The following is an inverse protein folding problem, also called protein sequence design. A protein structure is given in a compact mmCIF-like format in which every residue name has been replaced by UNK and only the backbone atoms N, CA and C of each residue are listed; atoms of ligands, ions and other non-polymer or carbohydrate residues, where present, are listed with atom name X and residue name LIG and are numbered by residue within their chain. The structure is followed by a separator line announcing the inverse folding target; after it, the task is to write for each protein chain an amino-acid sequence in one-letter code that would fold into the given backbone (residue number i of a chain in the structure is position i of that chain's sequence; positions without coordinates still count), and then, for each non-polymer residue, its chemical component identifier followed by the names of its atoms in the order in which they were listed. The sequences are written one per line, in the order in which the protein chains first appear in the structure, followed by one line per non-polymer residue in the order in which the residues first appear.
data_IF_729396322201
#
_entry.id   IF_729396322201
#
_cell.length_a   1.000
_cell.length_b   1.000
_cell.length_c   1.000
_cell.angle_alpha   90.00
_cell.angle_beta   90.00
_cell.angle_gamma   90.00
#
_symmetry.space_group_name_H-M   'P 1'
#
loop_
_entity.id
_entity.type
_entity.pdbx_description
1 polymer ?
#
# COMPACT_ATOMS: atom_id res chain seq x y z
N UNK A 1 -2.65 5.60 11.42
CA UNK A 1 -3.08 6.01 10.39
C UNK A 1 -4.26 6.98 10.58
N UNK A 2 -3.77 8.57 10.45
CA UNK A 2 -4.76 9.85 10.67
C UNK A 2 -5.53 10.04 9.57
N UNK A 3 -7.34 9.33 9.34
CA UNK A 3 -7.93 9.78 8.42
C UNK A 3 -8.60 11.18 8.94
N UNK A 4 -8.79 12.02 7.77
CA UNK A 4 -9.70 13.29 7.92
C UNK A 4 -11.10 12.97 6.96
N UNK A 5 -11.91 13.07 7.20
CA UNK A 5 -13.17 13.33 6.78
C UNK A 5 -13.62 15.44 6.51
N UNK A 6 -14.05 15.64 5.29
CA UNK A 6 -14.01 17.07 5.23
C UNK A 6 -15.81 17.25 5.14
N UNK A 7 -16.22 17.35 6.49
CA UNK A 7 -17.82 17.36 6.38
C UNK A 7 -18.69 18.11 5.76
N UNK A 8 -18.77 19.32 5.39
CA UNK A 8 -18.80 20.27 3.84
C UNK A 8 -18.82 19.35 2.51
N UNK A 9 -17.60 18.86 2.13
CA UNK A 9 -17.01 18.31 0.71
C UNK A 9 -17.12 16.85 0.87
N UNK A 10 -17.57 15.94 1.67
CA UNK A 10 -16.80 14.34 1.85
C UNK A 10 -14.64 14.25 1.69
N UNK A 11 -14.44 15.38 1.60
CA UNK A 11 -12.98 15.01 1.08
C UNK A 11 -12.43 14.07 1.69
N UNK A 12 -11.78 13.32 1.99
CA UNK A 12 -10.83 12.39 2.32
C UNK A 12 -9.47 12.72 2.74
N UNK A 13 -8.86 12.68 3.63
CA UNK A 13 -6.75 13.13 3.65
C UNK A 13 -6.81 11.97 4.70
N UNK A 14 -5.75 11.69 4.33
CA UNK A 14 -4.12 10.39 5.10
C UNK A 14 -3.53 11.50 5.29
N UNK A 15 -3.44 11.29 6.51
CA UNK A 15 -2.21 11.85 6.86
C UNK A 15 -0.90 11.05 7.46
N UNK A 16 0.50 11.39 7.44
CA UNK A 16 1.58 10.79 8.01
C UNK A 16 1.63 8.70 7.31
N UNK A 17 1.41 8.97 5.98
CA UNK A 17 1.60 8.00 4.96
C UNK A 17 3.07 7.74 4.96
N UNK A 18 3.35 6.47 5.64
CA UNK A 18 4.66 5.74 5.20
C UNK A 18 4.65 4.23 4.60
N UNK A 19 5.55 3.79 3.59
CA UNK A 19 5.69 2.82 3.19
C UNK A 19 6.17 1.88 4.07
N UNK A 20 5.04 0.99 4.45
CA UNK A 20 5.55 -0.78 5.30
C UNK A 20 6.56 -0.82 4.36
N UNK A 21 7.79 -1.52 4.83
CA UNK A 21 9.09 -2.32 4.03
C UNK A 21 9.53 -2.93 5.28
N UNK A 22 9.55 -4.52 5.00
CA UNK A 22 9.79 -5.91 5.93
C UNK A 22 11.30 -5.77 6.26
N UNK A 23 11.39 -5.17 7.29
CA UNK A 23 12.98 -5.27 7.95
C UNK A 23 13.93 -6.42 7.95
N UNK A 24 13.25 -7.15 7.53
CA UNK A 24 14.17 -8.66 6.61
C UNK A 24 14.45 -8.82 5.68
N UNK A 25 13.51 -8.48 4.42
CA UNK A 25 13.62 -8.65 3.30
C UNK A 25 14.28 -7.11 2.16
N UNK A 26 13.82 -6.42 3.14
CA UNK A 26 14.03 -5.02 2.16
C UNK A 26 13.12 -4.64 1.10
N UNK A 27 12.09 -5.31 1.18
CA UNK A 27 10.87 -5.21 -0.03
C UNK A 27 9.78 -4.42 0.64
N UNK A 28 8.89 -4.12 -0.12
CA UNK A 28 7.40 -3.65 0.27
C UNK A 28 6.77 -4.27 0.82
N UNK A 29 6.38 -4.40 2.14
CA UNK A 29 5.42 -5.51 3.26
C UNK A 29 3.72 -5.32 2.53
N UNK A 30 3.23 -6.51 2.09
CA UNK A 30 1.84 -6.39 1.63
C UNK A 30 1.28 -7.34 2.86
N UNK A 31 1.99 -7.94 3.66
CA UNK A 31 1.33 -9.52 4.52
C UNK A 31 0.33 -8.77 5.50
N UNK A 32 -0.38 -7.83 5.37
CA UNK A 32 -1.40 -7.22 6.29
C UNK A 32 -2.79 -8.74 6.31
N UNK A 33 -3.09 -8.70 7.41
CA UNK A 33 -4.81 -9.61 7.08
C UNK A 33 -5.32 -8.90 6.01
N UNK A 34 -5.63 -8.00 6.35
CA UNK A 34 -6.81 -6.96 5.65
C UNK A 34 -5.85 -6.49 4.32
N UNK A 35 -6.14 -6.31 3.23
CA UNK A 35 -5.66 -5.62 2.23
C UNK A 35 -5.47 -3.86 2.09
N UNK A 36 -6.45 -3.47 2.57
CA UNK A 36 -7.07 -1.95 2.98
C UNK A 36 -7.94 -1.98 4.21
N UNK A 37 -8.43 -0.23 4.85
CA UNK A 37 -8.97 -0.40 5.34
C UNK A 37 -10.95 0.18 4.78
N UNK A 38 -11.78 -0.95 5.09
CA UNK A 38 -12.79 -1.16 5.21
C UNK A 38 -13.81 -1.84 6.40
N UNK A 39 -13.64 -0.91 7.03
CA UNK A 39 -13.97 -1.27 8.69
C UNK A 39 -15.62 -1.34 8.62
N UNK A 40 -16.23 -2.15 9.70
CA UNK A 40 -17.76 -2.18 9.75
C UNK A 40 -18.39 -0.25 9.69
N UNK A 41 -18.25 0.48 10.13
CA UNK A 41 -19.14 1.52 10.15
C UNK A 41 -18.74 2.27 8.71
N UNK A 42 -17.45 1.85 7.91
CA UNK A 42 -17.17 2.56 6.76
C UNK A 42 -18.10 1.59 5.81
N UNK A 43 -17.74 1.00 5.81
CA UNK A 43 -19.30 0.07 4.95
C UNK A 43 -20.31 0.50 5.36
N UNK A 44 -20.73 0.40 6.32
CA UNK A 44 -22.15 1.09 6.87
C UNK A 44 -22.45 2.70 6.26
N UNK A 45 -21.14 3.52 5.96
CA UNK A 45 -21.21 4.82 5.52
C UNK A 45 -21.42 4.82 3.88
N UNK A 46 -20.65 3.70 3.06
CA UNK A 46 -20.84 3.67 2.16
C UNK A 46 -21.55 2.94 1.64
N UNK A 47 -22.54 2.06 2.28
CA UNK A 47 -22.90 1.09 1.30
C UNK A 47 -22.70 -0.21 1.00
N UNK A 48 -23.33 -1.43 0.29
CA UNK A 48 -23.08 -2.46 -0.37
C UNK A 48 -22.95 -1.95 -2.19
N UNK A 49 -23.68 -0.53 -2.18
CA UNK A 49 -24.34 -0.04 -3.52
C UNK A 49 -23.06 1.26 -3.80
N UNK A 50 -22.31 1.78 -2.88
CA UNK A 50 -21.46 2.47 -3.10
C UNK A 50 -20.05 1.66 -2.86
N UNK A 51 -20.29 0.40 -2.65
CA UNK A 51 -19.08 -0.28 -2.43
C UNK A 51 -18.68 -1.11 -3.93
N UNK A 52 -19.49 -1.30 -4.43
CA UNK A 52 -19.75 -2.74 -5.10
C UNK A 52 -19.78 -1.95 -6.50
N UNK A 53 -20.71 -0.30 -6.54
CA UNK A 53 -20.41 0.28 -7.66
C UNK A 53 -19.26 1.40 -7.67
N UNK A 54 -19.14 2.87 -7.05
CA UNK A 54 -18.66 4.03 -7.13
C UNK A 54 -16.98 3.31 -6.67
N UNK A 55 -17.03 2.78 -5.84
CA UNK A 55 -15.46 2.60 -5.23
C UNK A 55 -14.86 1.46 -5.94
N UNK A 56 -15.09 0.33 -6.41
CA UNK A 56 -14.65 -0.83 -6.76
C UNK A 56 -14.65 0.04 -8.41
N UNK A 57 -15.35 0.84 -9.02
CA UNK A 57 -14.98 1.62 -10.72
C UNK A 57 -13.78 2.40 -10.67
N UNK A 58 -14.10 3.09 -9.09
CA UNK A 58 -12.84 4.14 -9.12
C UNK A 58 -11.27 3.18 -8.92
N UNK A 59 -11.61 2.89 -8.32
CA UNK A 59 -10.13 1.24 -8.05
C UNK A 59 -9.47 1.18 -9.07
N UNK A 60 -10.55 0.54 -9.84
CA UNK A 60 -10.36 -0.01 -11.68
C UNK A 60 -9.76 0.89 -12.23
N UNK A 61 -10.49 2.08 -12.87
CA UNK A 61 -10.12 3.08 -13.32
C UNK A 61 -8.94 4.11 -12.91
N UNK A 62 -8.53 4.36 -12.02
CA UNK A 62 -7.40 4.68 -11.08
C UNK A 62 -6.09 3.91 -11.35
N UNK A 63 -5.81 2.51 -11.28
CA UNK A 63 -5.28 1.72 -11.59
C UNK A 63 -5.01 1.76 -13.48
N UNK A 64 -5.96 1.92 -14.28
CA UNK A 64 -5.97 1.48 -15.76
C UNK A 64 -5.23 3.10 -15.82
N UNK A 65 -5.28 3.87 -15.31
CA UNK A 65 -4.66 5.23 -15.70
C UNK A 65 -3.48 5.44 -15.01
N UNK A 66 -2.70 4.21 -14.73
CA UNK A 66 -1.14 4.20 -14.32
C UNK A 66 -0.52 3.21 -15.28
N UNK A 67 -1.49 2.32 -15.84
CA UNK A 67 -0.88 0.90 -16.26
C UNK A 67 -0.83 1.59 -17.77
N UNK A 68 -1.89 2.30 -18.27
CA UNK A 68 -1.50 2.68 -19.83
C UNK A 68 -0.38 3.37 -20.04
N UNK A 69 -0.04 3.09 -21.03
CA UNK A 69 1.49 3.33 -21.17
C UNK A 69 1.80 4.85 -21.41
N UNK A 70 2.22 4.99 -19.86
CA UNK A 70 3.06 6.67 -19.93
C UNK A 70 4.66 5.91 -18.86
N UNK A 71 5.62 5.70 -19.45
CA UNK A 71 6.79 5.14 -18.57
C UNK A 71 7.10 6.57 -17.91
N UNK A 72 6.44 7.64 -17.32
CA UNK A 72 6.75 8.49 -16.63
C UNK A 72 6.72 7.90 -15.16
N UNK A 73 5.51 7.32 -14.58
CA UNK A 73 5.13 6.48 -13.46
C UNK A 73 6.15 5.95 -12.66
N UNK A 74 6.81 4.87 -13.93
CA UNK A 74 7.84 4.27 -13.07
C UNK A 74 9.03 5.00 -12.69
N UNK A 75 9.45 5.92 -13.55
CA UNK A 75 10.73 7.28 -13.25
C UNK A 75 9.82 7.74 -12.15
N UNK A 76 8.88 8.06 -11.44
CA UNK A 76 8.61 9.03 -10.61
C UNK A 76 8.50 7.90 -9.22
N UNK A 77 8.06 6.45 -9.29
CA UNK A 77 8.31 5.60 -8.41
C UNK A 77 9.94 5.58 -7.40
N UNK A 78 10.59 5.27 -8.72
CA UNK A 78 12.42 4.96 -8.72
C UNK A 78 12.63 5.99 -7.59
N UNK A 79 11.96 7.51 -8.35
CA UNK A 79 12.87 8.68 -7.07
C UNK A 79 12.01 8.44 -5.99
N UNK A 80 11.09 8.76 -5.96
CA UNK A 80 10.15 8.00 -4.03
C UNK A 80 10.68 7.04 -3.36
N UNK A 81 10.88 6.00 -4.07
CA UNK A 81 11.30 4.72 -3.40
C UNK A 81 12.74 4.52 -3.08
N UNK A 82 13.51 5.71 -3.91
CA UNK A 82 14.81 5.41 -3.42
C UNK A 82 15.21 6.10 -1.98
N UNK A 83 14.54 6.99 -1.98
CA UNK A 83 14.60 7.65 0.04
C UNK A 83 14.51 6.94 0.29
N UNK A 84 13.07 6.16 0.23
CA UNK A 84 12.16 5.49 1.28
C UNK A 84 13.54 3.95 1.67
N UNK A 85 14.25 3.45 0.73
CA UNK A 85 14.74 2.32 0.62
C UNK A 85 16.23 2.80 1.24
N UNK A 86 16.60 3.46 1.11
CA UNK A 86 18.19 4.08 1.62
C UNK A 86 17.35 4.66 3.45
N UNK A 87 16.49 5.14 3.39
CA UNK A 87 16.23 5.21 5.14
C UNK A 87 15.74 3.90 5.90
N UNK A 88 15.04 2.92 5.59
CA UNK A 88 14.63 1.65 5.70
C UNK A 88 15.93 1.07 5.69
N UNK A 89 17.05 0.84 4.95
CA UNK A 89 18.44 0.32 5.17
C UNK A 89 19.37 1.23 6.45
N UNK A 90 19.55 2.33 6.40
CA UNK A 90 20.19 2.82 7.41
C UNK A 90 19.49 2.75 8.57
N UNK A 91 18.25 2.47 8.99
CA UNK A 91 17.30 2.03 10.33
C UNK A 91 18.16 0.92 10.70
N UNK A 92 18.01 0.12 10.03
CA UNK A 92 18.39 -1.59 10.04
C UNK A 92 19.98 -1.70 10.20
N UNK A 93 20.68 -0.98 10.03
CA UNK A 93 21.90 -0.75 10.22
C UNK A 93 22.10 -0.35 11.46
N UNK A 94 21.29 0.95 11.93
CA UNK A 94 21.16 1.69 13.23
C UNK A 94 20.52 0.13 14.94
N UNK A 95 19.98 -0.25 14.21
CA UNK A 95 19.05 -1.57 14.93
C UNK A 95 19.73 -2.98 15.32
N UNK A 96 21.22 -3.07 14.97
CA UNK A 96 22.15 -3.58 15.25
C UNK A 96 23.09 -3.66 16.29
N UNK A 97 23.06 -4.49 17.22
CA UNK A 97 23.87 -4.18 18.42
C UNK A 97 25.42 -4.20 17.62
N UNK A 98 25.96 -4.94 17.09
CA UNK A 98 27.39 -4.98 16.34
C UNK A 98 27.73 -3.36 15.83
N UNK A 99 26.90 -2.69 15.61
CA UNK A 99 27.06 -1.00 14.85
C UNK A 99 27.05 -0.32 16.31
N UNK A 100 26.41 0.11 17.14
CA UNK A 100 26.28 1.61 17.89
C UNK A 100 27.90 2.35 18.06
N UNK A 101 28.55 1.77 17.70
CA UNK A 101 30.06 2.20 17.60
C UNK A 101 31.11 2.82 16.32
N UNK A 102 29.79 2.35 14.89
CA UNK A 102 30.62 2.32 13.46
C UNK A 102 29.62 3.67 13.03
N UNK A 103 30.32 4.50 12.50
CA UNK A 103 29.89 5.83 11.75
C UNK A 103 28.72 4.96 10.33
N UNK A 104 27.59 5.11 9.96
CA UNK A 104 26.36 4.57 9.18
C UNK A 104 27.69 4.28 8.16
N UNK A 105 27.80 3.45 7.54
CA UNK A 105 28.72 3.48 6.33
C UNK A 105 27.43 3.26 4.85
N UNK A 106 27.92 4.26 3.60
CA UNK A 106 27.00 4.71 2.81
C UNK A 106 26.63 3.82 2.24
N UNK A 107 25.18 3.65 1.87
CA UNK A 107 24.40 2.16 1.57
C UNK A 107 25.18 1.97 -0.07
N UNK A 108 25.33 0.58 -0.77
CA UNK A 108 25.98 0.31 -1.55
C UNK A 108 25.15 0.51 -2.64
N UNK A 109 25.53 1.59 -3.70
CA UNK A 109 24.20 2.07 -4.67
C UNK A 109 24.06 0.90 -5.41
N UNK A 110 24.32 -0.36 -5.83
CA UNK A 110 24.02 -1.35 -6.48
C UNK A 110 22.54 -2.09 -5.84
N UNK A 111 22.93 -1.86 -4.24
CA UNK A 111 21.97 -2.87 -3.46
C UNK A 111 20.50 -1.60 -3.72
N UNK A 112 20.89 -0.58 -3.51
CA UNK A 112 19.54 0.36 -3.50
C UNK A 112 19.11 0.36 -4.55
N UNK A 113 20.10 0.41 -6.29
CA UNK A 113 19.31 0.03 -7.16
C UNK A 113 18.20 -1.19 -7.54
N UNK A 114 18.86 -2.24 -6.67
CA UNK A 114 18.16 -3.40 -6.87
C UNK A 114 16.58 -3.56 -6.03
N UNK A 115 16.89 -2.93 -5.05
CA UNK A 115 15.55 -2.99 -3.92
C UNK A 115 14.68 -2.23 -4.86
N UNK A 116 15.13 -0.69 -5.01
CA UNK A 116 14.21 0.31 -5.96
C UNK A 116 13.48 -0.22 -7.07
N UNK A 117 14.27 -1.56 -7.95
CA UNK A 117 13.82 -1.83 -8.85
C UNK A 117 12.47 -2.66 -8.51
N UNK A 118 13.03 -4.08 -7.50
CA UNK A 118 12.43 -4.77 -7.36
C UNK A 118 10.81 -4.45 -6.56
N UNK A 119 10.71 -3.06 -6.19
CA UNK A 119 9.61 -2.49 -5.31
C UNK A 119 8.89 -2.09 -6.16
N UNK A 120 9.20 -1.35 -7.35
CA UNK A 120 8.49 -0.17 -8.15
C UNK A 120 8.07 -1.51 -9.32
N UNK A 121 9.11 -2.80 -9.23
CA UNK A 121 8.30 -4.02 -10.27
C UNK A 121 6.81 -4.59 -9.49
N UNK A 122 6.89 -5.00 -8.24
CA UNK A 122 5.69 -4.78 -7.43
C UNK A 122 4.80 -4.24 -7.26
N UNK A 123 5.09 -2.92 -7.10
CA UNK A 123 3.92 -1.92 -7.11
C UNK A 123 3.36 -2.06 -8.77
N UNK A 124 4.25 -2.23 -9.88
CA UNK A 124 3.79 -2.61 -11.60
C UNK A 124 2.90 -3.32 -11.47
N UNK A 125 3.48 -4.60 -11.23
CA UNK A 125 2.20 -5.87 -11.04
C UNK A 125 1.40 -5.57 -10.62
N UNK A 126 0.90 -5.34 -9.31
CA UNK A 126 -0.40 -4.97 -8.32
C UNK A 126 -1.07 -4.20 -9.21
N UNK A 127 -0.58 -3.02 -9.59
CA UNK A 127 -1.35 -2.24 -10.48
C UNK A 127 -2.15 -3.02 -11.88
N UNK A 128 -1.09 -3.72 -12.66
CA UNK A 128 -1.69 -4.28 -13.88
C UNK A 128 -2.93 -5.34 -13.31
N UNK A 129 -2.60 -6.27 -12.17
CA UNK A 129 -3.79 -6.79 -11.86
C UNK A 129 -4.75 -6.70 -11.15
N UNK A 130 -4.93 -5.10 -10.98
CA UNK A 130 -5.95 -4.71 -10.84
C UNK A 130 -6.93 -3.50 -12.14
N UNK A 131 -5.94 -3.32 -13.10
CA UNK A 131 -6.55 -2.62 -14.17
C UNK A 131 -7.05 -4.16 -15.14
N UNK A 132 -6.54 -4.98 -14.97
CA UNK A 132 -7.12 -5.99 -15.82
C UNK A 132 -8.62 -6.23 -15.18
N UNK A 133 -9.42 -6.21 -16.28
CA UNK A 133 -10.78 -6.24 -16.01
C UNK A 133 -11.53 -7.29 -17.23
N UNK A 134 -11.27 -8.57 -16.56
CA UNK A 134 -11.72 -9.69 -17.81
C UNK A 134 -13.18 -10.01 -17.85
N UNK A 135 -13.96 -9.77 -16.41
CA UNK A 135 -15.33 -10.26 -16.30
C UNK A 135 -15.93 -9.44 -14.60
N UNK A 136 -17.39 -9.81 -14.80
CA UNK A 136 -17.90 -8.77 -13.65
C UNK A 136 -17.67 -9.66 -12.34
N UNK A 137 -17.78 -10.82 -12.16
CA UNK A 137 -17.89 -11.44 -11.22
C UNK A 137 -16.51 -12.12 -10.70
N UNK A 138 -15.14 -12.03 -11.16
CA UNK A 138 -13.83 -12.62 -11.01
C UNK A 138 -12.83 -11.46 -11.15
N UNK A 139 -13.28 -10.33 -10.86
CA UNK A 139 -12.17 -9.24 -10.40
C UNK A 139 -11.20 -9.04 -9.59
N UNK A 140 -10.15 -8.95 -10.19
CA UNK A 140 -9.40 -8.86 -8.16
C UNK A 140 -9.65 -7.62 -7.11
N UNK A 141 -10.21 -6.58 -7.46
CA UNK A 141 -10.92 -5.91 -6.81
C UNK A 141 -11.82 -6.53 -5.88
N UNK A 142 -12.75 -6.96 -6.70
CA UNK A 142 -13.98 -7.70 -5.53
C UNK A 142 -13.50 -8.62 -4.50
N UNK A 143 -12.09 -9.45 -4.97
CA UNK A 143 -11.48 -9.99 -4.06
C UNK A 143 -11.06 -9.30 -2.86
N UNK A 144 -10.00 -8.60 -3.39
CA UNK A 144 -9.71 -7.50 -2.16
C UNK A 144 -10.60 -6.62 -1.19
N UNK A 145 -11.55 -6.32 -1.79
CA UNK A 145 -12.68 -5.71 -1.14
C UNK A 145 -13.82 -6.99 0.06
N UNK A 146 -13.92 -8.17 -1.00
CA UNK A 146 -14.58 -9.41 0.16
C UNK A 146 -13.54 -9.64 1.26
N UNK A 147 -12.44 -9.65 1.00
CA UNK A 147 -10.98 -9.62 2.10
C UNK A 147 -10.83 -8.59 2.69
N UNK A 148 -11.30 -7.91 3.04
CA UNK A 148 -11.00 -6.15 3.14
C UNK A 148 -12.07 -6.50 4.77
N UNK A 149 -13.20 -6.79 4.01
CA UNK A 149 -14.61 -6.62 5.04
C UNK A 149 -14.78 -8.04 5.86
N UNK A 150 -13.68 -9.02 5.84
CA UNK A 150 -13.84 -10.31 6.13
C UNK A 150 -13.67 -10.15 7.70
N UNK A 151 -14.30 -10.43 8.49
CA UNK A 151 -14.50 -10.64 9.87
C UNK A 151 -13.27 -11.08 10.66
N UNK A 152 -12.75 -12.68 9.60
CA UNK A 152 -11.94 -13.27 10.61
C UNK A 152 -10.61 -12.89 10.29
N UNK A 153 -10.89 -12.24 9.17
CA UNK A 153 -9.22 -11.44 8.75
C UNK A 153 -8.88 -9.98 9.32
N UNK A 154 -10.04 -9.43 9.61
CA UNK A 154 -10.29 -8.12 10.69
C UNK A 154 -9.65 -8.46 11.99
N UNK A 155 -10.43 -9.21 12.67
CA UNK A 155 -9.82 -9.92 13.86
C UNK A 155 -8.45 -10.15 14.21
N UNK A 156 -7.92 -10.30 13.35
CA UNK A 156 -6.55 -10.43 13.22
C UNK A 156 -5.76 -9.49 13.42
N UNK A 157 -6.11 -8.03 13.06
CA UNK A 157 -5.40 -7.19 12.81
C UNK A 157 -5.00 -6.60 14.53
N UNK A 158 -4.01 -5.72 14.58
CA UNK A 158 -3.87 -5.28 15.89
C UNK A 158 -5.35 -4.46 16.40
N UNK A 159 -5.28 -4.70 17.74
CA UNK A 159 -6.36 -3.99 18.84
C UNK A 159 -6.48 -2.11 17.99
N UNK A 160 -5.14 -1.54 17.60
CA UNK A 160 -4.73 -0.24 18.26
C UNK A 160 -5.01 0.24 16.66
N UNK A 161 -5.04 -0.98 15.62
CA UNK A 161 -5.91 -0.27 14.21
C UNK A 161 -7.29 -0.05 14.58
N UNK A 162 -7.50 -0.32 15.43
CA UNK A 162 -9.28 -0.43 15.86
C UNK A 162 -10.36 -1.25 14.54
N UNK A 163 -10.53 -2.25 14.60
CA UNK A 163 -11.00 -2.94 13.57
C UNK A 163 -12.39 -3.47 13.74
N UNK A 164 -12.60 -2.68 14.56
CA UNK A 164 -14.53 -2.24 15.28
C UNK A 164 -15.14 -1.24 14.76
N UNK A 165 -14.14 0.16 14.42
CA UNK A 165 -14.55 1.29 13.61
C UNK A 165 -14.22 1.08 12.16
#
# INVERSE_FOLDING_TARGET
DMMYIHQDSGLLNVSYFKFDVDDNKGELDANRPVPFRLTPNMLELLTDIGVAGPLTASMIATARCFTQPNFKVQTIFRAILRDEMIASHKKKQEEQPENMSAQPSDVPGELIITMVTRAVTSISQRLNSLANFESTDSNKVTTLVLAARNNDNMCRMDPAWHPWL
#
